data_IF_526301917637
#
_entry.id   IF_526301917637
#
_cell.length_a   1.000
_cell.length_b   1.000
_cell.length_c   1.000
_cell.angle_alpha   90.00
_cell.angle_beta   90.00
_cell.angle_gamma   90.00
#
_symmetry.space_group_name_H-M   'P 1'
#
loop_
_entity.id
_entity.type
_entity.pdbx_description
1 polymer ?
#
# COMPACT_ATOMS: atom_id res chain seq x y z
N UNK A 1 48.23 -80.83 39.03
CA UNK A 1 48.20 -81.62 38.57
C UNK A 1 47.29 -81.41 37.05
N UNK A 2 48.34 -81.17 36.06
CA UNK A 2 48.64 -81.32 35.18
C UNK A 2 47.30 -81.32 33.64
N UNK A 3 47.35 -80.38 32.98
CA UNK A 3 48.40 -80.72 31.73
C UNK A 3 47.55 -81.73 30.51
N UNK A 4 46.99 -81.41 29.61
CA UNK A 4 47.83 -80.89 28.41
C UNK A 4 46.63 -80.77 27.20
N UNK A 5 47.54 -79.91 26.15
CA UNK A 5 47.11 -79.92 24.45
C UNK A 5 45.72 -79.74 24.02
N UNK A 6 45.58 -78.69 23.04
CA UNK A 6 46.53 -78.23 22.17
C UNK A 6 45.56 -79.36 20.80
N UNK A 7 45.58 -78.70 19.32
CA UNK A 7 46.16 -77.47 18.67
C UNK A 7 45.70 -76.97 17.80
N UNK A 8 46.61 -75.62 17.21
CA UNK A 8 46.09 -74.25 16.24
C UNK A 8 46.57 -74.86 14.72
N UNK A 9 46.45 -74.17 13.44
CA UNK A 9 45.39 -73.73 12.58
C UNK A 9 46.09 -74.87 11.37
N UNK A 10 46.10 -74.19 10.34
CA UNK A 10 46.65 -73.27 9.31
C UNK A 10 46.69 -72.26 8.45
N UNK A 11 47.91 -71.78 8.17
CA UNK A 11 47.79 -70.72 7.78
C UNK A 11 47.99 -70.29 6.24
N UNK A 12 47.59 -69.22 5.24
CA UNK A 12 48.07 -68.59 4.08
C UNK A 12 48.60 -67.30 4.25
N UNK A 13 49.39 -67.79 3.36
CA UNK A 13 50.82 -66.56 2.98
C UNK A 13 51.17 -65.33 2.26
N UNK A 14 51.48 -64.72 2.91
CA UNK A 14 52.52 -63.79 2.21
C UNK A 14 51.88 -63.20 0.32
N UNK A 15 52.24 -61.51 0.43
CA UNK A 15 53.12 -60.03 0.77
C UNK A 15 53.17 -59.10 0.54
N UNK A 16 53.61 -57.79 1.01
CA UNK A 16 53.72 -56.89 0.30
C UNK A 16 53.83 -56.63 -0.81
N UNK A 17 52.61 -55.25 -1.26
CA UNK A 17 53.67 -54.05 -1.80
C UNK A 17 53.51 -53.04 -0.83
N UNK A 18 54.60 -52.17 -0.63
CA UNK A 18 54.95 -50.61 -0.02
C UNK A 18 54.56 -49.77 -1.30
N UNK A 19 53.58 -49.03 -1.15
CA UNK A 19 54.11 -47.35 -1.63
C UNK A 19 53.72 -46.37 -0.51
N UNK A 20 54.16 -45.67 0.20
CA UNK A 20 53.91 -44.63 0.76
C UNK A 20 53.50 -43.38 0.01
N UNK A 21 52.23 -42.53 0.45
CA UNK A 21 52.50 -41.17 -0.06
C UNK A 21 51.90 -40.58 0.88
N UNK A 22 52.29 -39.21 1.28
CA UNK A 22 51.93 -38.53 2.69
C UNK A 22 50.13 -38.42 3.40
N UNK A 23 49.67 -38.14 4.43
CA UNK A 23 48.60 -37.75 4.78
C UNK A 23 48.05 -36.17 4.60
N UNK A 24 47.73 -35.89 3.75
CA UNK A 24 46.77 -34.83 3.32
C UNK A 24 45.20 -35.52 3.96
N UNK A 25 44.81 -34.37 5.11
CA UNK A 25 43.67 -34.67 6.10
C UNK A 25 42.93 -34.38 5.04
N UNK A 26 42.01 -35.52 4.65
CA UNK A 26 40.94 -35.51 3.57
C UNK A 26 39.75 -35.83 5.19
N UNK A 27 38.81 -34.53 4.75
CA UNK A 27 37.71 -35.02 6.30
C UNK A 27 37.24 -36.28 6.28
N UNK A 28 36.37 -36.66 7.17
CA UNK A 28 35.54 -38.09 6.91
C UNK A 28 34.42 -37.22 6.39
N UNK A 29 33.92 -38.34 5.16
CA UNK A 29 32.92 -38.45 4.31
C UNK A 29 31.72 -38.52 5.70
N UNK A 30 30.47 -37.76 5.20
CA UNK A 30 29.55 -38.04 6.16
C UNK A 30 29.52 -39.40 6.21
N UNK A 31 29.38 -39.94 7.32
CA UNK A 31 28.12 -41.33 7.56
C UNK A 31 26.89 -40.68 7.58
N UNK A 32 26.39 -41.93 6.53
CA UNK A 32 24.56 -41.58 6.70
C UNK A 32 24.08 -41.47 7.28
N UNK A 33 23.50 -40.38 7.59
CA UNK A 33 23.13 -40.05 8.89
C UNK A 33 21.60 -40.85 8.74
N UNK A 34 21.79 -41.87 10.13
CA UNK A 34 20.40 -42.42 10.36
C UNK A 34 19.93 -41.97 11.13
N UNK A 35 19.32 -40.75 10.75
CA UNK A 35 17.83 -40.02 11.53
C UNK A 35 16.85 -40.84 11.35
N UNK A 36 16.21 -41.14 12.59
CA UNK A 36 14.98 -41.98 12.40
C UNK A 36 14.04 -41.17 11.42
N UNK A 37 13.22 -41.73 10.94
CA UNK A 37 12.08 -41.41 10.40
C UNK A 37 11.05 -39.87 10.95
N UNK A 38 11.19 -38.86 11.15
CA UNK A 38 10.39 -37.98 11.91
C UNK A 38 8.77 -38.34 12.17
N UNK A 39 8.40 -38.49 13.41
CA UNK A 39 6.88 -38.89 13.16
C UNK A 39 5.92 -37.72 13.87
N UNK A 40 4.69 -37.32 13.33
CA UNK A 40 4.13 -36.92 12.09
C UNK A 40 3.80 -35.04 12.78
N UNK A 41 4.03 -34.30 11.61
CA UNK A 41 3.65 -32.84 11.32
C UNK A 41 2.02 -32.94 11.53
N UNK A 42 1.41 -33.02 12.50
CA UNK A 42 0.01 -32.96 13.06
C UNK A 42 -0.51 -31.43 12.46
N UNK A 43 0.60 -30.66 12.36
CA UNK A 43 0.27 -28.84 12.46
C UNK A 43 0.26 -28.72 10.52
N UNK A 44 1.22 -29.73 10.37
CA UNK A 44 1.70 -29.35 8.99
C UNK A 44 0.31 -30.17 8.13
N UNK A 45 0.19 -31.55 8.35
CA UNK A 45 -1.39 -32.21 8.00
C UNK A 45 -2.61 -31.59 8.46
N UNK A 46 -2.65 -30.62 9.82
CA UNK A 46 -3.91 -29.86 9.67
C UNK A 46 -4.17 -28.84 9.44
N UNK A 47 -2.84 -28.27 8.93
CA UNK A 47 -3.09 -26.96 7.58
C UNK A 47 -3.57 -27.62 6.40
N UNK A 48 -2.40 -28.56 5.76
CA UNK A 48 -3.03 -28.70 4.32
C UNK A 48 -4.42 -29.50 4.27
N UNK A 49 -4.98 -30.09 4.95
CA UNK A 49 -6.12 -30.32 5.52
C UNK A 49 -7.56 -29.53 5.39
N UNK A 50 -7.24 -28.17 6.41
CA UNK A 50 -7.90 -27.25 5.88
C UNK A 50 -7.77 -26.26 4.53
N UNK A 51 -6.56 -26.32 4.09
CA UNK A 51 -6.17 -25.85 2.70
C UNK A 51 -7.11 -26.19 1.72
N UNK A 52 -7.47 -27.71 1.82
CA UNK A 52 -8.20 -28.66 0.54
C UNK A 52 -9.71 -28.57 0.57
N UNK A 53 -10.11 -27.34 1.83
CA UNK A 53 -11.46 -27.16 1.63
C UNK A 53 -12.12 -25.56 1.86
N UNK A 54 -11.91 -25.00 0.55
CA UNK A 54 -12.49 -23.68 -0.19
C UNK A 54 -13.59 -23.28 0.82
N UNK A 55 -15.09 -23.73 1.09
CA UNK A 55 -15.88 -23.62 1.85
C UNK A 55 -15.60 -23.12 3.79
N UNK A 56 -13.91 -23.79 4.35
CA UNK A 56 -13.88 -24.00 5.45
C UNK A 56 -14.57 -25.32 5.68
N UNK A 57 -13.57 -25.46 7.32
CA UNK A 57 -13.72 -27.13 7.74
C UNK A 57 -14.17 -27.13 9.25
N UNK A 58 -15.28 -27.72 9.57
CA UNK A 58 -16.04 -27.47 10.99
C UNK A 58 -15.11 -28.35 12.19
N UNK A 59 -15.31 -27.94 13.67
CA UNK A 59 -14.65 -28.61 14.38
C UNK A 59 -14.63 -30.63 14.55
N UNK A 60 -15.76 -30.75 13.87
CA UNK A 60 -16.07 -31.95 14.04
C UNK A 60 -15.99 -32.76 12.88
N UNK A 61 -15.71 -32.07 11.69
CA UNK A 61 -14.56 -32.79 10.91
C UNK A 61 -13.20 -32.83 11.16
N UNK A 62 -12.53 -32.07 11.80
CA UNK A 62 -11.03 -32.04 11.99
C UNK A 62 -11.08 -32.91 12.94
N UNK A 63 -11.84 -33.35 14.33
CA UNK A 63 -11.99 -34.73 14.96
C UNK A 63 -11.67 -35.94 14.17
N UNK A 64 -12.70 -35.81 12.82
CA UNK A 64 -12.78 -37.42 12.53
C UNK A 64 -11.56 -37.74 11.72
N UNK A 65 -10.53 -36.34 11.30
CA UNK A 65 -9.37 -36.19 10.94
C UNK A 65 -8.41 -36.66 11.72
N UNK A 66 -8.26 -36.56 13.05
CA UNK A 66 -7.13 -36.28 14.22
C UNK A 66 -7.95 -37.15 15.27
N UNK A 67 -8.89 -38.44 15.26
CA UNK A 67 -9.54 -38.48 16.07
C UNK A 67 -8.49 -39.17 17.63
N UNK A 68 -7.13 -39.49 17.37
CA UNK A 68 -6.09 -39.55 18.18
C UNK A 68 -5.73 -38.28 19.43
N UNK A 69 -6.01 -37.26 18.80
CA UNK A 69 -5.90 -35.99 19.88
C UNK A 69 -6.41 -35.74 20.58
N UNK A 70 -6.25 -34.90 21.89
CA UNK A 70 -6.76 -34.25 22.88
C UNK A 70 -7.71 -33.46 22.55
N UNK A 71 -9.00 -32.44 22.87
CA UNK A 71 -9.95 -31.85 22.31
C UNK A 71 -8.97 -30.61 22.93
N UNK A 72 -8.15 -30.19 23.82
CA UNK A 72 -7.28 -29.44 24.56
C UNK A 72 -6.11 -29.49 23.08
N UNK A 73 -5.30 -29.74 23.58
CA UNK A 73 -4.43 -29.92 22.32
C UNK A 73 -4.62 -29.73 20.93
N UNK A 74 -5.63 -30.08 20.29
CA UNK A 74 -6.61 -29.64 19.12
C UNK A 74 -6.90 -27.87 19.14
N UNK A 75 -7.31 -27.67 20.18
CA UNK A 75 -7.98 -26.09 21.01
C UNK A 75 -6.41 -25.22 20.50
N UNK A 76 -5.08 -25.77 21.40
CA UNK A 76 -4.12 -25.25 21.27
C UNK A 76 -3.67 -24.78 19.61
N UNK A 77 -3.81 -25.88 19.33
CA UNK A 77 -3.22 -25.78 17.75
C UNK A 77 -3.49 -25.55 17.05
N UNK A 78 -5.35 -25.06 17.02
CA UNK A 78 -5.86 -24.14 16.45
C UNK A 78 -5.30 -22.56 16.71
N UNK A 79 -5.72 -22.40 18.14
CA UNK A 79 -4.92 -21.48 18.59
C UNK A 79 -3.67 -20.80 17.56
N UNK A 80 -3.00 -21.10 18.26
CA UNK A 80 -1.76 -21.52 17.33
C UNK A 80 -1.74 -20.84 16.01
N UNK A 81 -2.30 -21.36 15.02
CA UNK A 81 -2.14 -21.52 13.89
C UNK A 81 -3.39 -20.49 13.65
N UNK A 82 -4.45 -19.49 14.23
CA UNK A 82 -4.83 -18.24 14.33
C UNK A 82 -4.48 -17.16 14.74
N UNK A 83 -3.10 -17.14 15.49
CA UNK A 83 -2.69 -16.27 16.00
C UNK A 83 -1.03 -16.28 15.06
N UNK A 84 -1.10 -17.41 14.47
CA UNK A 84 -0.10 -17.37 12.90
C UNK A 84 -0.31 -16.55 11.64
N UNK A 85 -1.60 -16.27 11.92
CA UNK A 85 -2.80 -15.87 10.73
C UNK A 85 -2.96 -16.94 8.99
N UNK A 86 -2.39 -18.51 9.70
CA UNK A 86 -2.94 -19.27 8.73
C UNK A 86 -3.86 -19.61 8.47
N UNK A 87 -4.45 -19.73 9.28
CA UNK A 87 -6.22 -20.30 9.25
C UNK A 87 -7.24 -19.05 10.06
N UNK A 88 -8.19 -18.79 9.47
CA UNK A 88 -9.56 -17.91 10.03
C UNK A 88 -10.74 -18.75 10.09
N UNK A 89 -11.68 -18.13 11.86
CA UNK A 89 -12.57 -18.54 11.98
C UNK A 89 -13.92 -17.77 11.41
N UNK A 90 -14.95 -18.43 11.01
CA UNK A 90 -16.28 -17.30 10.96
C UNK A 90 -17.13 -18.86 11.51
N UNK A 91 -18.56 -18.09 11.71
CA UNK A 91 -19.49 -18.96 12.34
C UNK A 91 -20.48 -18.70 10.94
N UNK A 92 -21.35 -19.74 10.67
CA UNK A 92 -22.18 -20.00 10.03
C UNK A 92 -23.15 -21.05 10.25
N UNK A 93 -24.88 -20.72 10.28
CA UNK A 93 -25.32 -21.31 10.64
C UNK A 93 -25.53 -21.92 12.54
N UNK A 94 -25.05 -21.21 12.86
CA UNK A 94 -24.41 -21.68 14.36
C UNK A 94 -23.16 -22.08 14.37
N UNK A 95 -22.70 -22.72 13.51
CA UNK A 95 -21.50 -23.78 13.79
C UNK A 95 -20.16 -23.02 13.53
N UNK A 96 -19.03 -23.41 14.05
CA UNK A 96 -17.65 -22.55 14.27
C UNK A 96 -17.25 -23.58 12.60
N UNK A 97 -16.52 -23.06 11.64
CA UNK A 97 -15.87 -23.29 10.65
C UNK A 97 -14.38 -22.43 10.47
N UNK A 98 -13.09 -23.48 10.27
CA UNK A 98 -11.94 -22.86 10.35
C UNK A 98 -11.84 -23.17 8.63
N UNK A 99 -10.85 -21.87 8.15
CA UNK A 99 -10.64 -21.57 6.50
C UNK A 99 -9.07 -21.61 6.49
N UNK A 100 -8.52 -21.99 5.55
CA UNK A 100 -7.02 -21.68 5.27
C UNK A 100 -6.86 -20.01 4.96
N UNK A 101 -5.82 -19.53 5.17
CA UNK A 101 -5.52 -17.81 4.97
C UNK A 101 -4.57 -17.44 3.88
N UNK A 102 -4.58 -19.07 3.26
CA UNK A 102 -3.66 -19.49 2.27
C UNK A 102 -3.81 -18.52 0.69
N UNK A 103 -5.22 -18.04 1.14
CA UNK A 103 -5.92 -17.16 -0.21
C UNK A 103 -5.64 -15.37 0.49
N UNK A 104 -4.41 -15.59 1.44
CA UNK A 104 -4.09 -13.42 1.64
C UNK A 104 -3.39 -13.60 0.04
N UNK A 105 -3.33 -13.65 -0.83
CA UNK A 105 -3.37 -13.32 -2.06
C UNK A 105 -4.54 -13.02 -2.78
N UNK A 106 -5.85 -13.73 -2.15
CA UNK A 106 -7.28 -13.53 -3.04
C UNK A 106 -7.33 -12.08 -2.19
N UNK A 107 -7.34 -12.38 -0.96
CA UNK A 107 -7.21 -10.88 0.02
C UNK A 107 -6.76 -9.85 -0.19
N UNK A 108 -5.74 -9.86 -0.84
CA UNK A 108 -4.52 -8.77 -1.22
C UNK A 108 -5.29 -8.02 -2.59
N UNK A 109 -5.77 -9.16 -3.56
CA UNK A 109 -5.77 -9.03 -4.54
C UNK A 109 -7.47 -8.43 -5.03
N UNK A 110 -8.09 -8.51 -3.86
CA UNK A 110 -9.55 -8.76 -3.69
C UNK A 110 -9.46 -7.10 -2.89
N UNK A 111 -8.46 -6.69 -2.47
CA UNK A 111 -8.74 -5.57 -1.78
C UNK A 111 -8.05 -4.59 -2.56
N UNK A 112 -6.96 -4.96 -3.26
CA UNK A 112 -6.11 -4.11 -5.04
C UNK A 112 -7.64 -3.57 -5.47
N UNK A 113 -8.31 -4.56 -5.72
CA UNK A 113 -8.81 -5.01 -6.87
C UNK A 113 -10.50 -3.65 -6.79
N UNK A 114 -10.39 -4.07 -5.27
CA UNK A 114 -11.66 -2.76 -4.54
C UNK A 114 -11.33 -1.47 -4.67
N UNK A 115 -9.93 -1.34 -4.53
CA UNK A 115 -9.29 0.09 -4.61
C UNK A 115 -9.71 0.47 -6.27
N UNK A 116 -8.62 -0.01 -6.61
CA UNK A 116 -8.75 0.01 -7.99
C UNK A 116 -10.12 0.57 -9.02
N UNK A 117 -11.67 -0.35 -8.13
CA UNK A 117 -12.84 0.17 -9.01
C UNK A 117 -13.33 1.44 -7.85
N UNK A 118 -12.74 1.92 -7.14
CA UNK A 118 -13.09 3.45 -6.43
C UNK A 118 -12.01 4.92 -7.11
N UNK A 119 -11.46 4.34 -8.31
CA UNK A 119 -10.21 5.19 -8.75
C UNK A 119 -10.15 6.65 -7.93
N UNK A 120 -10.54 7.54 -8.24
CA UNK A 120 -10.17 9.00 -7.89
C UNK A 120 -10.52 9.06 -6.90
N UNK A 121 -11.63 9.07 -6.12
CA UNK A 121 -12.01 9.55 -4.56
C UNK A 121 -11.49 8.45 -3.66
N UNK A 122 -11.25 7.59 -3.84
CA UNK A 122 -10.76 6.14 -2.78
C UNK A 122 -11.46 5.59 -1.68
N UNK A 123 -11.03 4.69 -0.90
CA UNK A 123 -11.82 4.12 -0.07
C UNK A 123 -11.49 4.66 1.08
N UNK A 124 -11.93 4.90 1.89
CA UNK A 124 -11.73 4.79 3.64
C UNK A 124 -11.48 3.48 4.28
N UNK A 125 -11.21 3.25 5.45
CA UNK A 125 -10.83 1.70 6.19
C UNK A 125 -12.52 1.09 6.27
N UNK A 126 -13.43 2.64 6.55
CA UNK A 126 -14.87 1.39 6.91
C UNK A 126 -15.17 1.09 6.01
N UNK A 127 -15.60 1.70 4.39
CA UNK A 127 -16.27 0.79 3.50
C UNK A 127 -15.17 -0.19 3.23
N UNK A 128 -14.16 -0.24 2.96
CA UNK A 128 -13.12 -1.41 3.00
C UNK A 128 -13.61 -2.60 3.30
N UNK A 129 -13.96 -2.62 5.07
CA UNK A 129 -14.65 -3.50 5.87
C UNK A 129 -16.01 -4.03 5.45
N UNK A 130 -16.86 -2.65 5.49
CA UNK A 130 -18.03 -3.42 4.89
C UNK A 130 -18.06 -3.68 3.97
N UNK A 131 -17.63 -3.70 2.91
CA UNK A 131 -17.13 -4.29 1.13
C UNK A 131 -16.73 -5.68 1.37
N UNK A 132 -15.60 -5.46 2.14
CA UNK A 132 -15.15 -7.06 1.82
C UNK A 132 -14.86 -8.29 2.92
N UNK A 133 -16.07 -7.55 4.10
CA UNK A 133 -16.42 -8.40 5.51
C UNK A 133 -14.84 -8.93 6.01
N UNK A 134 -13.62 -8.00 6.24
CA UNK A 134 -12.69 -8.88 6.75
C UNK A 134 -12.96 -8.75 7.49
N UNK A 135 -11.98 -9.33 8.80
CA UNK A 135 -11.40 -8.83 10.28
C UNK A 135 -10.36 -7.63 10.15
N UNK A 136 -10.61 -6.88 10.96
CA UNK A 136 -9.99 -5.27 11.30
C UNK A 136 -8.47 -5.76 10.86
N UNK A 137 -7.65 -6.68 11.83
CA UNK A 137 -6.63 -6.97 11.94
C UNK A 137 -5.91 -7.02 10.58
N UNK A 138 -6.51 -8.19 9.85
CA UNK A 138 -6.14 -8.95 8.75
C UNK A 138 -5.94 -7.68 7.36
N UNK A 139 -7.40 -7.10 7.66
CA UNK A 139 -7.32 -5.71 6.20
C UNK A 139 -6.22 -4.40 6.30
N UNK A 140 -6.00 -4.44 8.09
CA UNK A 140 -5.44 -3.44 8.34
C UNK A 140 -3.80 -3.93 7.90
N UNK A 141 -3.33 -5.01 8.24
CA UNK A 141 -2.10 -5.93 7.65
C UNK A 141 -1.82 -6.08 5.90
N UNK A 142 -3.13 -5.97 5.32
CA UNK A 142 -3.02 -6.00 4.49
C UNK A 142 -2.71 -4.97 3.29
N UNK A 143 -3.70 -3.96 4.38
CA UNK A 143 -3.03 -1.94 3.30
C UNK A 143 -1.59 -1.78 3.76
N UNK A 144 -1.35 -2.08 4.72
CA UNK A 144 0.16 -2.28 5.16
C UNK A 144 1.51 -2.26 4.12
N UNK A 145 0.98 -3.87 3.81
CA UNK A 145 1.64 -4.33 2.71
C UNK A 145 1.46 -3.77 1.27
N UNK A 146 0.38 -3.51 0.98
CA UNK A 146 0.55 -2.67 -0.36
C UNK A 146 0.51 -1.44 -0.15
N UNK A 147 0.49 -0.77 0.65
CA UNK A 147 1.36 0.20 0.73
C UNK A 147 3.39 0.37 1.01
N UNK A 148 3.94 -0.66 1.55
CA UNK A 148 4.89 -1.10 1.58
C UNK A 148 5.26 -1.38 -0.07
N UNK A 149 4.48 -1.97 -0.70
CA UNK A 149 4.93 -2.55 -1.90
C UNK A 149 4.76 -1.09 -2.70
N UNK A 150 4.01 -0.20 -2.43
CA UNK A 150 3.90 1.19 -3.47
C UNK A 150 2.93 0.61 -4.61
N UNK A 151 1.83 -0.06 -4.04
CA UNK A 151 0.86 -0.35 -4.62
C UNK A 151 -0.43 0.77 -4.79
N UNK A 152 -0.75 0.66 -3.54
CA UNK A 152 -1.66 1.92 -2.54
C UNK A 152 -0.71 3.04 -2.38
N UNK A 153 -1.14 4.21 -1.92
CA UNK A 153 -0.98 5.02 -0.85
C UNK A 153 -2.21 5.36 -0.31
N UNK A 154 -1.92 6.25 1.10
CA UNK A 154 -2.82 6.31 1.38
C UNK A 154 -2.50 8.57 2.03
N UNK A 155 -3.78 9.00 1.67
CA UNK A 155 -3.97 10.46 1.77
C UNK A 155 -5.17 10.56 2.55
N UNK A 156 -5.58 11.60 3.27
CA UNK A 156 -6.22 12.50 4.01
C UNK A 156 -7.05 13.56 2.67
N UNK A 157 -8.89 13.06 3.05
CA UNK A 157 -9.31 13.54 2.37
C UNK A 157 -9.87 15.32 2.46
N UNK A 158 -9.99 16.11 1.93
CA UNK A 158 -10.48 17.24 2.51
C UNK A 158 -11.74 17.43 2.57
N UNK A 159 -12.53 16.90 1.43
CA UNK A 159 -14.43 17.05 1.76
C UNK A 159 -14.55 16.58 3.61
N UNK A 160 -14.10 15.41 3.48
CA UNK A 160 -14.67 14.54 4.83
C UNK A 160 -13.67 14.44 5.93
N UNK A 161 -12.58 14.84 6.00
CA UNK A 161 -11.07 14.77 6.76
C UNK A 161 -10.80 13.65 7.27
N UNK A 162 -10.85 12.43 6.49
CA UNK A 162 -10.50 11.18 6.90
C UNK A 162 -9.36 10.80 6.22
N UNK A 163 -9.01 9.36 6.48
CA UNK A 163 -7.73 8.75 5.64
C UNK A 163 -8.97 7.98 4.41
N UNK A 164 -8.00 8.44 3.55
CA UNK A 164 -8.66 7.22 2.27
C UNK A 164 -7.26 6.22 1.45
N UNK A 165 -7.78 5.53 0.83
CA UNK A 165 -6.49 4.33 -0.04
C UNK A 165 -6.69 4.43 -1.23
N UNK A 166 -5.67 5.20 -1.94
CA UNK A 166 -6.14 5.13 -3.14
C UNK A 166 -4.97 4.39 -4.31
N UNK A 167 -4.69 4.04 -5.58
CA UNK A 167 -3.83 3.49 -6.12
C UNK A 167 -3.03 4.38 -6.18
N UNK A 168 -2.05 3.82 -6.44
CA UNK A 168 -0.10 4.31 -6.01
C UNK A 168 -0.17 5.73 -7.11
N UNK A 169 -0.19 5.17 -8.39
CA UNK A 169 -0.18 5.50 -9.64
C UNK A 169 -1.08 6.51 -9.98
N UNK A 170 -2.02 6.98 -9.51
CA UNK A 170 -3.53 7.63 -9.43
C UNK A 170 -2.95 9.13 -8.71
N UNK A 171 -3.69 9.87 -9.67
CA UNK A 171 -3.62 11.57 -9.13
C UNK A 171 -5.08 11.54 -8.77
N UNK A 172 -5.15 11.39 -7.21
CA UNK A 172 -6.62 11.73 -6.63
C UNK A 172 -7.03 13.18 -7.16
N UNK A 173 -8.77 13.29 -7.13
CA UNK A 173 -9.74 13.91 -8.07
C UNK A 173 -8.99 15.46 -6.90
N UNK A 174 -9.48 16.75 -7.52
CA UNK A 174 -9.14 18.15 -7.17
C UNK A 174 -10.34 17.91 -5.87
N UNK A 175 -11.51 17.20 -5.87
CA UNK A 175 -12.39 16.97 -4.94
C UNK A 175 -11.88 16.19 -3.52
N UNK A 176 -10.63 15.71 -3.84
CA UNK A 176 -10.26 14.88 -2.46
C UNK A 176 -8.91 15.89 -1.98
N UNK A 177 -8.29 15.86 -2.97
CA UNK A 177 -7.04 17.62 -2.78
C UNK A 177 -7.58 18.72 -2.58
N UNK A 178 -8.82 18.94 -2.55
CA UNK A 178 -9.07 20.49 -2.51
C UNK A 178 -9.02 21.55 -3.49
N UNK A 179 -7.93 21.08 -4.58
CA UNK A 179 -8.22 21.76 -5.94
C UNK A 179 -6.18 22.50 -5.64
N UNK A 180 -5.76 23.44 -6.16
CA UNK A 180 -4.55 23.83 -6.65
C UNK A 180 -3.94 24.81 -5.42
N UNK A 181 -4.77 25.16 -4.96
CA UNK A 181 -4.33 25.77 -3.51
C UNK A 181 -3.84 25.35 -1.87
N UNK A 182 -4.45 23.94 -2.13
CA UNK A 182 -3.73 22.99 -1.02
C UNK A 182 -2.69 22.25 -1.25
N UNK A 183 -2.08 22.32 -0.16
CA UNK A 183 -1.05 21.82 0.40
C UNK A 183 -1.26 20.70 1.76
N UNK A 184 -0.75 19.42 1.36
CA UNK A 184 -0.76 18.14 2.83
C UNK A 184 -2.22 18.75 3.26
N UNK A 185 -3.16 18.50 2.88
CA UNK A 185 -4.38 19.76 3.34
C UNK A 185 -4.51 20.36 4.11
N UNK A 186 -3.60 21.46 4.05
CA UNK A 186 -3.42 23.19 4.36
C UNK A 186 -3.72 23.85 3.45
N UNK A 187 -4.64 24.98 3.21
CA UNK A 187 -4.42 26.17 2.28
C UNK A 187 -2.84 26.65 2.45
N UNK A 188 -2.38 26.97 1.53
CA UNK A 188 -0.82 27.15 0.94
C UNK A 188 -1.08 28.90 0.79
N UNK A 189 -1.58 29.15 1.89
CA UNK A 189 -1.60 30.61 2.11
C UNK A 189 -0.42 31.64 0.98
N UNK A 190 0.88 31.32 0.97
CA UNK A 190 2.00 31.83 0.78
C UNK A 190 1.93 31.32 -0.71
N UNK A 191 2.03 30.69 -1.57
CA UNK A 191 1.44 30.13 -2.62
C UNK A 191 0.29 31.33 -3.31
N UNK A 192 -0.91 31.22 -2.57
CA UNK A 192 -2.14 31.83 -3.19
C UNK A 192 -1.46 33.36 -3.10
N UNK A 193 -0.66 33.98 -2.01
CA UNK A 193 -0.51 35.54 -2.09
C UNK A 193 0.64 35.62 -2.91
N UNK A 194 1.61 34.76 -3.06
CA UNK A 194 2.65 35.27 -4.26
C UNK A 194 1.77 35.25 -5.72
N UNK A 195 1.03 34.19 -5.74
CA UNK A 195 -0.11 34.07 -7.20
C UNK A 195 -0.86 35.15 -7.33
N UNK A 196 -1.48 35.75 -6.36
CA UNK A 196 -2.09 37.42 -6.16
C UNK A 196 -1.05 38.33 -6.77
N UNK A 197 -0.03 38.52 -6.43
CA UNK A 197 1.00 39.54 -6.56
C UNK A 197 1.39 39.30 -8.09
N UNK A 198 1.68 38.33 -8.74
CA UNK A 198 2.28 37.91 -9.80
C UNK A 198 0.87 38.79 -10.89
N UNK A 199 -0.53 38.01 -10.59
CA UNK A 199 -1.43 37.81 -11.15
C UNK A 199 -1.38 40.01 -11.52
N UNK A 200 -1.34 40.86 -9.70
CA UNK A 200 -1.60 42.00 -9.54
C UNK A 200 -0.21 42.40 -10.57
N UNK A 201 0.81 42.01 -10.41
CA UNK A 201 2.10 42.79 -11.45
C UNK A 201 1.66 42.75 -13.05
N UNK A 202 1.52 41.56 -13.49
CA UNK A 202 0.52 41.26 -14.80
C UNK A 202 -0.50 42.42 -15.22
N UNK A 203 -1.70 42.06 -14.98
CA UNK A 203 -2.68 42.93 -14.72
C UNK A 203 -2.46 44.64 -14.81
N UNK A 204 -1.12 45.49 -13.76
CA UNK A 204 -0.69 46.37 -13.90
C UNK A 204 0.05 46.56 -14.58
N UNK A 205 0.85 45.62 -15.13
CA UNK A 205 1.61 46.01 -16.43
C UNK A 205 1.04 46.34 -17.54
N UNK A 206 0.40 45.57 -17.67
CA UNK A 206 -0.53 46.20 -19.13
C UNK A 206 -1.72 47.27 -19.31
N UNK A 207 -2.10 47.53 -18.09
CA UNK A 207 -3.33 48.75 -17.65
C UNK A 207 -2.41 49.63 -17.34
N UNK A 208 -1.22 50.24 -17.07
CA UNK A 208 -0.58 51.26 -16.40
C UNK A 208 -0.44 52.23 -17.48
N UNK A 209 -1.03 53.27 -16.99
CA UNK A 209 -0.96 54.76 -17.46
C UNK A 209 0.05 56.06 -17.17
N UNK A 210 0.66 56.10 -17.98
CA UNK A 210 1.98 57.19 -17.94
C UNK A 210 0.90 58.59 -16.97
N UNK A 211 0.25 58.80 -18.00
CA UNK A 211 -0.16 60.27 -17.99
C UNK A 211 -2.03 60.00 -17.48
N UNK A 212 -1.88 60.37 -16.13
CA UNK A 212 -3.41 60.28 -15.35
C UNK A 212 -4.63 61.10 -16.64
N UNK A 213 -4.53 61.71 -17.57
CA UNK A 213 -5.32 62.03 -18.38
C UNK A 213 -5.97 61.29 -19.53
N UNK A 214 -5.09 60.01 -19.52
CA UNK A 214 -5.34 59.17 -20.56
C UNK A 214 -6.35 58.08 -19.92
N UNK A 215 -7.19 57.43 -20.90
CA UNK A 215 -7.92 56.51 -20.64
C UNK A 215 -7.66 55.46 -20.69
N UNK A 216 -7.94 54.74 -20.12
CA UNK A 216 -7.45 52.91 -20.02
C UNK A 216 -8.17 52.48 -21.39
N UNK A 217 -7.63 51.94 -22.50
CA UNK A 217 -8.00 51.49 -23.75
C UNK A 217 -8.32 50.02 -23.15
N UNK A 218 -9.54 49.18 -23.52
CA UNK A 218 -10.44 48.25 -23.10
C UNK A 218 -9.19 46.98 -23.42
N UNK A 219 -8.79 47.33 -25.05
CA UNK A 219 -7.77 46.25 -25.65
C UNK A 219 -6.77 45.79 -25.07
N UNK A 220 -6.18 46.83 -24.07
CA UNK A 220 -4.87 46.47 -22.84
C UNK A 220 -5.21 45.72 -21.73
N UNK A 221 -6.90 45.32 -21.37
CA UNK A 221 -7.35 44.93 -20.45
C UNK A 221 -7.05 43.56 -20.62
N UNK A 222 -5.99 42.80 -19.86
CA UNK A 222 -6.19 41.34 -20.01
C UNK A 222 -7.23 40.61 -19.54
N UNK A 223 -7.57 39.91 -20.36
CA UNK A 223 -8.70 38.45 -20.46
C UNK A 223 -8.44 37.53 -19.01
N UNK A 224 -9.43 36.47 -18.68
CA UNK A 224 -9.15 35.61 -17.90
C UNK A 224 -8.45 34.49 -18.91
N UNK A 225 -8.52 33.98 -19.68
CA UNK A 225 -7.64 33.30 -20.67
C UNK A 225 -6.09 33.86 -20.68
N UNK A 226 -5.56 35.05 -21.13
CA UNK A 226 -4.59 35.36 -21.05
C UNK A 226 -3.83 35.54 -20.11
N UNK A 227 -4.39 35.87 -18.56
CA UNK A 227 -3.73 35.61 -17.38
C UNK A 227 -3.43 34.11 -16.74
N UNK A 228 -4.17 32.99 -17.42
CA UNK A 228 -4.23 31.94 -17.22
C UNK A 228 -3.10 31.11 -17.94
N UNK A 229 -2.83 31.91 -19.38
CA UNK A 229 -1.90 31.37 -20.49
C UNK A 229 -0.46 32.13 -19.69
N UNK A 230 -0.27 33.25 -19.15
CA UNK A 230 0.60 33.59 -18.83
C UNK A 230 0.96 32.70 -16.85
N UNK A 231 0.31 32.47 -15.99
CA UNK A 231 0.40 32.02 -15.26
C UNK A 231 0.99 30.34 -15.62
N UNK A 232 0.21 30.00 -15.87
CA UNK A 232 0.55 28.34 -16.53
C UNK A 232 1.85 28.45 -17.36
N UNK A 233 2.22 29.51 -18.38
CA UNK A 233 3.75 29.87 -18.78
C UNK A 233 4.90 30.31 -18.00
N UNK A 234 5.19 30.58 -16.31
CA UNK A 234 5.37 30.58 -16.19
C UNK A 234 5.82 29.55 -15.09
N UNK A 235 5.28 28.36 -15.01
CA UNK A 235 5.57 27.12 -14.40
C UNK A 235 5.69 27.19 -12.95
N UNK A 236 5.11 28.12 -12.56
CA UNK A 236 5.20 28.47 -10.88
C UNK A 236 4.52 26.84 -10.07
N UNK A 237 3.61 26.72 -10.30
CA UNK A 237 2.53 25.70 -10.11
C UNK A 237 2.95 24.06 -10.64
N UNK A 238 3.06 23.23 -9.93
CA UNK A 238 3.62 21.56 -10.44
C UNK A 238 2.40 21.39 -11.40
N UNK A 239 0.93 22.14 -11.61
CA UNK A 239 -0.17 21.84 -12.51
C UNK A 239 -0.49 22.55 -12.85
N UNK A 240 -1.41 22.74 -14.49
CA UNK A 240 -2.44 24.02 -14.93
C UNK A 240 -3.29 24.53 -14.20
N UNK A 241 -3.65 25.59 -14.09
CA UNK A 241 -4.59 26.51 -12.90
C UNK A 241 -5.59 26.23 -14.37
N UNK A 242 -6.90 25.67 -13.81
CA UNK A 242 -8.44 26.37 -14.45
C UNK A 242 -8.41 27.09 -14.43
N UNK A 243 -8.83 27.54 -15.62
CA UNK A 243 -10.08 28.60 -15.83
C UNK A 243 -10.92 28.87 -14.29
N UNK A 244 -11.34 28.26 -14.30
CA UNK A 244 -12.66 27.95 -13.02
C UNK A 244 -12.20 28.91 -11.60
N UNK A 245 -10.91 27.82 -11.16
CA UNK A 245 -10.19 28.07 -9.83
C UNK A 245 -9.56 29.74 -9.90
N UNK A 246 -8.53 29.66 -11.56
CA UNK A 246 -8.09 31.20 -11.34
C UNK A 246 -9.29 31.85 -11.59
N UNK A 247 -10.77 31.68 -12.03
CA UNK A 247 -11.75 32.67 -11.76
C UNK A 247 -12.47 33.35 -10.28
N UNK A 248 -12.13 31.71 -9.13
CA UNK A 248 -12.60 32.20 -7.79
C UNK A 248 -11.57 32.92 -7.10
N UNK A 249 -10.34 32.86 -7.68
CA UNK A 249 -9.27 34.01 -7.21
C UNK A 249 -9.05 35.52 -7.66
N UNK A 250 -9.37 35.42 -8.75
CA UNK A 250 -9.57 37.16 -9.43
C UNK A 250 -10.55 37.53 -8.77
N UNK A 251 -11.91 36.35 -8.47
CA UNK A 251 -13.39 37.22 -7.80
C UNK A 251 -12.75 37.51 -6.16
N UNK A 252 -11.90 36.73 -5.53
CA UNK A 252 -11.12 37.47 -4.05
C UNK A 252 -10.61 38.70 -4.63
N UNK A 253 -9.51 39.35 -5.27
CA UNK A 253 -8.97 40.21 -5.46
C UNK A 253 -10.11 41.11 -6.18
N UNK A 254 -11.29 41.03 -6.87
CA UNK A 254 -12.66 42.33 -6.79
C UNK A 254 -13.30 42.11 -5.33
N UNK A 255 -12.96 41.20 -4.69
CA UNK A 255 -13.65 41.86 -3.01
C UNK A 255 -12.34 42.57 -2.48
N UNK A 256 -11.83 42.14 -2.39
CA UNK A 256 -10.14 43.44 -1.87
C UNK A 256 -10.22 44.60 -2.37
N UNK A 257 -11.11 44.68 -3.62
CA UNK A 257 -10.53 46.13 -3.84
C UNK A 257 -9.17 46.27 -4.59
N UNK A 258 -8.36 45.49 -5.30
CA UNK A 258 -7.75 45.26 -5.25
C UNK A 258 -7.07 45.63 -7.20
N UNK A 259 -8.60 44.73 -7.62
CA UNK A 259 -8.91 44.52 -9.26
C UNK A 259 -10.46 45.03 -9.38
N UNK A 260 -10.42 45.48 -10.64
CA UNK A 260 -12.06 45.73 -11.05
C UNK A 260 -12.17 44.76 -12.57
N UNK A 261 -13.47 43.96 -12.65
CA UNK A 261 -13.77 43.17 -13.82
C UNK A 261 -14.56 44.56 -14.76
N UNK A 262 -14.34 44.96 -16.10
CA UNK A 262 -15.12 45.62 -17.00
C UNK A 262 -15.98 44.72 -17.71
N UNK A 263 -15.13 45.06 -18.95
CA UNK A 263 -16.38 44.25 -20.12
C UNK A 263 -15.71 42.84 -20.42
N UNK A 264 -16.79 42.03 -20.83
CA UNK A 264 -16.01 40.43 -21.40
C UNK A 264 -14.88 39.74 -20.71
N UNK A 265 -15.16 39.29 -19.12
CA UNK A 265 -14.13 38.78 -18.46
C UNK A 265 -12.69 39.67 -18.29
N UNK A 266 -12.57 41.12 -18.50
CA UNK A 266 -11.23 41.50 -18.66
C UNK A 266 -11.10 42.30 -17.42
N UNK A 267 -9.62 42.37 -17.25
CA UNK A 267 -9.34 42.80 -15.87
C UNK A 267 -8.67 44.19 -15.87
N UNK A 268 -9.07 45.03 -15.05
CA UNK A 268 -7.60 46.20 -14.67
C UNK A 268 -7.67 46.71 -13.08
N UNK A 269 -6.62 47.06 -13.03
CA UNK A 269 -6.49 47.80 -11.36
C UNK A 269 -7.00 49.07 -11.37
N UNK A 270 -7.41 48.79 -10.20
CA UNK A 270 -8.83 49.85 -9.33
C UNK A 270 -7.88 51.31 -9.23
N UNK A 271 -6.57 51.16 -8.83
CA UNK A 271 -6.22 52.62 -8.61
C UNK A 271 -4.77 52.14 -9.37
N UNK A 272 -5.13 52.67 -11.04
CA UNK A 272 -4.30 53.10 -11.97
C UNK A 272 -3.47 54.11 -12.15
N UNK A 273 -3.34 55.09 -10.92
CA UNK A 273 -2.87 56.04 -10.91
C UNK A 273 -1.40 55.70 -10.12
#
# INVERSE_FOLDING_TARGET
MSLLNTPYPPPFHYSFISSLLPLHHIPPLPFPSNTPPSPPHHMDTLLDFINNYDEGVSLDQIRILLPNLSKEHLVDFLNKLINSNKITIFKKDGLVYYKSTSGSDDYESLLLNLISQSSTEGLWFREIKEKTNMPHNLAMKILRNLENKRLIKSMKCIKNNRKVYVLYDLVPSDDVTGGYWFNENEVDLECVQNIFKIVYQFIKKNTFIEDPNCLIKINNCPTLYEIGEYLNGLKILNYEIKEKDLKSLLDVMIYEDKIEMIEEERYTCVNNV
#
